data_IF_970252306103
#
_entry.id   IF_970252306103
#
_cell.length_a   1.000
_cell.length_b   1.000
_cell.length_c   1.000
_cell.angle_alpha   90.00
_cell.angle_beta   90.00
_cell.angle_gamma   90.00
#
_symmetry.space_group_name_H-M   'P 1'
#
loop_
_entity.id
_entity.type
_entity.pdbx_description
1 polymer ?
#
# COMPACT_ATOMS: atom_id res chain seq x y z
N UNK A 1 21.18 -7.01 23.62
CA UNK A 1 20.86 -6.45 23.02
C UNK A 1 20.55 -6.54 22.81
N UNK A 2 20.12 -6.80 22.60
CA UNK A 2 19.89 -6.75 22.68
C UNK A 2 19.33 -6.90 21.75
N UNK A 3 18.96 -7.28 22.19
CA UNK A 3 18.13 -6.89 21.41
C UNK A 3 18.40 -6.73 21.13
N UNK A 4 17.98 -6.45 21.19
CA UNK A 4 17.15 -6.44 20.81
C UNK A 4 16.91 -5.51 20.46
N UNK A 5 17.22 -5.27 20.17
CA UNK A 5 16.79 -5.11 19.52
C UNK A 5 15.83 -5.03 19.13
N UNK A 6 16.22 -5.84 18.98
CA UNK A 6 15.73 -5.61 18.61
C UNK A 6 14.74 -5.75 17.76
N UNK A 7 14.88 -5.93 18.44
CA UNK A 7 14.37 -6.04 18.79
C UNK A 7 13.62 -5.78 18.65
N UNK A 8 14.06 -5.50 18.65
CA UNK A 8 13.13 -4.75 19.04
C UNK A 8 11.81 -3.98 19.03
N UNK A 9 10.96 -3.89 19.43
CA UNK A 9 10.01 -3.39 18.99
C UNK A 9 9.04 -3.89 17.69
N UNK A 10 8.99 -5.23 17.62
CA UNK A 10 8.41 -5.66 16.30
C UNK A 10 6.93 -4.66 16.65
N UNK A 11 5.80 -4.45 17.46
CA UNK A 11 4.86 -4.26 17.08
C UNK A 11 4.87 -2.82 16.16
N UNK A 12 5.44 -1.94 16.60
CA UNK A 12 6.18 -0.26 16.22
C UNK A 12 6.49 -0.67 14.74
N UNK A 13 7.22 -1.85 14.38
CA UNK A 13 7.62 -1.80 12.90
C UNK A 13 6.38 -2.18 12.05
N UNK A 14 5.84 -3.08 13.13
CA UNK A 14 4.13 -3.04 12.10
C UNK A 14 3.41 -2.23 11.72
N UNK A 15 3.28 -1.44 12.62
CA UNK A 15 2.56 -0.52 12.15
C UNK A 15 2.69 0.52 11.43
N UNK A 16 4.17 0.55 11.13
CA UNK A 16 4.48 1.51 10.23
C UNK A 16 4.95 0.33 8.60
N UNK A 17 5.04 -0.85 9.29
CA UNK A 17 5.40 -1.58 7.56
C UNK A 17 4.53 -1.82 7.05
N UNK A 18 2.78 -1.82 7.93
CA UNK A 18 1.59 -1.99 7.60
C UNK A 18 1.03 -0.59 6.29
N UNK A 19 1.67 0.62 6.15
CA UNK A 19 1.47 1.47 5.19
C UNK A 19 2.55 1.93 4.47
N UNK A 20 3.63 0.74 4.93
CA UNK A 20 5.23 1.37 3.89
C UNK A 20 5.18 -0.20 2.89
N UNK A 21 5.39 -0.26 0.97
CA UNK A 21 5.50 -0.84 0.47
C UNK A 21 6.82 -0.51 -0.09
N UNK A 22 7.77 -1.60 0.39
CA UNK A 22 8.83 -2.03 -0.55
C UNK A 22 9.12 -2.16 -1.98
N UNK A 23 9.03 -1.51 -3.04
CA UNK A 23 9.57 -2.24 -4.07
C UNK A 23 10.57 -3.03 -4.38
N UNK A 24 9.98 -4.15 -4.78
CA UNK A 24 11.39 -5.13 -5.69
C UNK A 24 11.95 -4.51 -6.84
N UNK A 25 10.97 -3.67 -7.58
CA UNK A 25 11.69 -3.24 -9.00
C UNK A 25 11.70 -1.47 -8.44
N UNK A 26 12.57 -0.64 -7.93
CA UNK A 26 12.34 0.86 -8.11
C UNK A 26 11.81 1.98 -9.12
N UNK A 27 11.27 2.65 -8.54
CA UNK A 27 10.54 3.17 -10.09
C UNK A 27 11.68 4.33 -9.87
N UNK A 28 12.09 4.87 -11.57
CA UNK A 28 13.42 5.58 -11.78
C UNK A 28 12.15 6.57 -12.49
N UNK A 29 12.94 7.82 -11.82
CA UNK A 29 12.68 8.95 -12.12
C UNK A 29 14.05 9.71 -12.43
N UNK A 30 14.15 10.01 -13.26
CA UNK A 30 15.55 10.92 -13.73
C UNK A 30 16.87 10.08 -13.19
N UNK A 31 17.54 11.00 -12.25
CA UNK A 31 18.46 10.37 -11.78
C UNK A 31 18.50 9.69 -10.10
N UNK A 32 17.08 9.95 -9.82
CA UNK A 32 16.43 9.45 -8.84
C UNK A 32 15.87 8.22 -8.75
N UNK A 33 15.93 7.48 -7.59
CA UNK A 33 15.44 6.38 -7.69
C UNK A 33 14.39 5.74 -6.35
N UNK A 34 12.80 5.61 -6.90
CA UNK A 34 11.88 5.54 -5.40
C UNK A 34 11.61 4.20 -4.93
N UNK A 35 12.38 3.82 -4.19
CA UNK A 35 12.39 2.11 -3.51
C UNK A 35 11.38 1.77 -2.52
N UNK A 36 10.65 2.85 -1.78
CA UNK A 36 9.38 2.42 -1.03
C UNK A 36 8.40 3.34 -0.98
N UNK A 37 7.21 2.97 -0.69
CA UNK A 37 6.08 4.04 -1.35
C UNK A 37 5.47 4.14 0.17
N UNK A 38 5.33 4.87 0.51
CA UNK A 38 4.40 5.01 1.94
C UNK A 38 2.70 5.52 1.75
N UNK A 39 1.57 4.09 2.12
CA UNK A 39 0.47 4.72 1.31
C UNK A 39 -0.63 5.20 2.42
N UNK A 40 -1.43 6.47 2.32
CA UNK A 40 -2.56 6.41 3.39
C UNK A 40 -3.91 6.29 2.67
N UNK A 41 -4.71 6.00 3.63
CA UNK A 41 -6.08 5.49 4.28
C UNK A 41 -6.40 6.93 3.33
N UNK A 42 -7.52 6.32 2.22
CA UNK A 42 -8.00 7.36 1.27
C UNK A 42 -9.30 8.03 1.54
N UNK A 43 -9.54 8.92 2.08
CA UNK A 43 -10.98 9.76 2.24
C UNK A 43 -11.97 9.08 1.23
N UNK A 44 -13.43 8.87 1.67
CA UNK A 44 -14.58 8.67 0.64
C UNK A 44 -14.35 9.71 -0.53
N UNK A 45 -14.05 11.02 -0.38
CA UNK A 45 -13.89 11.64 -1.56
C UNK A 45 -13.02 11.45 -2.68
N UNK A 46 -12.05 11.20 -2.22
CA UNK A 46 -10.70 10.27 -2.93
C UNK A 46 -11.23 9.56 -3.36
N UNK A 47 -12.49 8.69 -3.26
CA UNK A 47 -12.31 7.56 -4.13
C UNK A 47 -12.96 7.42 -5.42
N UNK A 48 -13.66 8.77 -5.55
CA UNK A 48 -14.76 9.47 -6.65
C UNK A 48 -14.18 8.67 -7.83
N UNK A 49 -15.12 8.00 -8.65
CA UNK A 49 -15.23 7.69 -9.88
C UNK A 49 -13.92 6.06 -9.65
N UNK A 50 -13.75 5.78 -8.50
CA UNK A 50 -13.35 4.08 -8.53
C UNK A 50 -14.90 3.32 -7.59
N UNK A 51 -14.67 1.74 -7.98
CA UNK A 51 -15.34 1.28 -7.03
C UNK A 51 -15.07 0.76 -6.42
N UNK A 52 -15.55 0.27 -4.98
CA UNK A 52 -14.54 -0.25 -3.93
C UNK A 52 -14.63 -1.51 -4.02
N UNK A 53 -15.89 -2.17 -4.83
CA UNK A 53 -14.84 -3.68 -4.80
C UNK A 53 -14.61 -3.82 -6.05
N UNK A 54 -13.81 -3.34 -6.67
CA UNK A 54 -12.50 -3.25 -7.59
C UNK A 54 -11.41 -3.11 -6.66
N UNK A 55 -11.55 -2.74 -5.63
CA UNK A 55 -10.16 -2.04 -5.27
C UNK A 55 -9.76 -3.42 -4.08
N UNK A 56 -11.16 -3.25 -3.46
CA UNK A 56 -11.45 -5.21 -2.81
C UNK A 56 -10.47 -6.37 -3.53
N UNK A 57 -10.93 -6.30 -4.47
CA UNK A 57 -9.97 -7.56 -5.68
C UNK A 57 -8.75 -7.26 -6.39
N UNK A 58 -7.97 -6.26 -6.35
CA UNK A 58 -6.87 -5.68 -6.56
C UNK A 58 -7.00 -5.51 -7.63
N UNK A 59 -7.89 -5.22 -8.45
CA UNK A 59 -8.11 -4.54 -9.66
C UNK A 59 -7.03 -3.86 -10.50
N UNK A 60 -6.58 -4.20 -10.84
CA UNK A 60 -5.20 -3.12 -12.08
C UNK A 60 -5.59 -1.88 -11.93
N UNK A 61 -6.00 -1.77 -12.80
CA UNK A 61 -6.96 -0.19 -13.17
C UNK A 61 -6.97 0.45 -12.12
N UNK A 62 -8.08 0.37 -11.45
CA UNK A 62 -8.56 1.09 -9.97
C UNK A 62 -7.56 1.48 -8.92
N UNK A 63 -6.54 -0.14 -8.83
CA UNK A 63 -5.24 0.68 -8.09
C UNK A 63 -4.26 1.30 -8.61
N UNK A 64 -4.16 1.45 -9.97
CA UNK A 64 -3.49 2.40 -10.65
C UNK A 64 -3.73 3.65 -10.59
N UNK A 65 -5.21 3.84 -10.47
CA UNK A 65 -5.94 4.99 -10.46
C UNK A 65 -5.61 5.59 -8.86
N UNK A 66 -6.16 5.34 -8.00
CA UNK A 66 -6.16 5.67 -6.51
C UNK A 66 -4.59 5.21 -5.64
N UNK A 67 -3.57 4.92 -6.34
CA UNK A 67 -2.13 5.39 -5.85
C UNK A 67 -1.53 6.46 -6.26
N UNK A 68 -1.20 7.11 -7.14
CA UNK A 68 -1.16 8.89 -7.28
C UNK A 68 -1.92 9.62 -6.23
N UNK A 69 -3.52 8.97 -5.77
CA UNK A 69 -3.87 9.94 -4.63
C UNK A 69 -3.56 10.21 -3.62
N UNK A 70 -2.72 8.71 -3.27
CA UNK A 70 -2.54 8.36 -1.61
C UNK A 70 -1.37 7.93 -1.51
N UNK A 71 0.19 8.32 -2.52
CA UNK A 71 1.34 7.72 -2.33
C UNK A 71 2.13 8.78 -2.01
N UNK A 72 3.11 8.21 -1.28
CA UNK A 72 4.23 9.81 -0.65
C UNK A 72 5.46 8.79 -0.69
N UNK A 73 6.68 8.82 -1.62
CA UNK A 73 6.15 10.13 -2.60
C UNK A 73 5.04 9.86 -4.01
N UNK A 74 4.48 10.96 -4.16
CA UNK A 74 3.20 11.24 -5.37
C UNK A 74 3.82 10.49 -6.51
N UNK A 75 3.26 9.61 -6.75
CA UNK A 75 3.42 9.12 -8.60
C UNK A 75 2.50 8.94 -8.99
N UNK A 76 2.89 9.41 -10.41
CA UNK A 76 2.08 9.54 -11.48
C UNK A 76 0.97 8.01 -11.86
N UNK A 77 -0.45 8.51 -12.88
CA UNK A 77 -0.62 7.34 -13.22
C UNK A 77 0.09 6.35 -14.27
N UNK A 78 1.17 7.02 -14.82
CA UNK A 78 2.01 6.23 -15.42
C UNK A 78 3.11 5.32 -14.78
N UNK A 79 3.94 6.17 -14.00
CA UNK A 79 4.57 5.51 -12.90
C UNK A 79 4.00 4.51 -12.41
N UNK A 80 2.70 4.26 -11.83
CA UNK A 80 2.03 3.22 -11.75
C UNK A 80 1.39 1.53 -12.43
N UNK A 81 1.71 2.44 -14.05
CA UNK A 81 1.52 1.78 -14.74
C UNK A 81 2.68 1.00 -15.20
N UNK A 82 3.88 1.72 -15.21
CA UNK A 82 5.09 0.73 -15.16
C UNK A 82 5.90 -0.35 -14.18
N UNK A 83 4.79 0.09 -13.02
CA UNK A 83 5.36 -0.63 -11.79
C UNK A 83 5.61 -2.27 -11.75
N UNK A 84 6.36 -3.11 -11.50
CA UNK A 84 6.28 -4.73 -11.28
C UNK A 84 5.36 -5.42 -10.68
N UNK A 85 4.51 -5.93 -11.46
CA UNK A 85 3.30 -6.55 -10.95
C UNK A 85 3.55 -7.01 -9.58
N UNK A 86 4.42 -7.27 -8.92
CA UNK A 86 4.39 -7.71 -7.57
C UNK A 86 4.21 -6.51 -6.60
N UNK A 87 4.93 -5.62 -7.09
CA UNK A 87 4.71 -4.21 -6.31
C UNK A 87 3.41 -3.95 -6.18
N UNK A 88 2.58 -4.17 -7.34
CA UNK A 88 1.35 -3.49 -7.60
C UNK A 88 0.33 -4.44 -6.64
N UNK A 89 0.73 -5.33 -6.53
CA UNK A 89 -0.22 -6.20 -5.75
C UNK A 89 0.00 -5.96 -4.40
N UNK A 90 1.04 -5.67 -4.06
CA UNK A 90 1.74 -5.15 -2.77
C UNK A 90 0.66 -3.86 -1.95
N UNK A 91 1.00 -3.32 -3.34
CA UNK A 91 -0.08 -1.84 -2.64
C UNK A 91 -1.38 -1.81 -2.99
N UNK A 92 -1.71 -3.00 -3.14
CA UNK A 92 -3.35 -3.31 -3.73
C UNK A 92 -3.92 -4.02 -2.20
N UNK A 93 -2.82 -4.81 -1.67
CA UNK A 93 -3.21 -5.60 -0.62
C UNK A 93 -3.30 -4.70 0.77
N UNK A 94 -2.42 -3.41 0.24
CA UNK A 94 -2.39 -2.34 1.83
C UNK A 94 -3.52 -1.72 1.47
N UNK A 95 -4.09 -1.23 0.55
CA UNK A 95 -4.85 -0.49 -0.06
C UNK A 95 -6.38 -0.96 0.39
N UNK A 96 -5.97 -2.57 -0.02
CA UNK A 96 -8.14 -3.40 0.50
C UNK A 96 -7.93 -3.16 2.20
N UNK A 97 -6.30 -3.27 2.56
CA UNK A 97 -6.76 -3.14 3.89
C UNK A 97 -7.54 -1.93 4.85
N UNK A 98 -7.09 -0.94 4.54
CA UNK A 98 -7.85 0.77 4.76
C UNK A 98 -9.02 0.01 4.05
N UNK A 99 -9.83 -0.53 3.84
CA UNK A 99 -11.05 -0.56 3.31
C UNK A 99 -11.99 -0.80 4.18
N UNK A 100 -11.20 -1.97 5.01
CA UNK A 100 -12.32 -2.67 6.12
C UNK A 100 -11.86 -1.96 7.52
N UNK A 101 -13.25 -2.25 7.91
CA UNK A 101 -13.08 -1.97 9.41
C UNK A 101 -12.04 -2.79 10.25
N UNK A 102 -12.11 -2.41 11.30
CA UNK A 102 -11.24 -2.66 12.37
C UNK A 102 -11.70 -4.46 12.96
N UNK A 103 -12.99 -3.87 12.90
CA UNK A 103 -14.20 -5.53 13.48
C UNK A 103 -13.88 -6.38 12.17
N UNK A 104 -13.83 -6.36 11.32
CA UNK A 104 -13.42 -7.11 10.12
C UNK A 104 -12.05 -7.56 9.94
N UNK A 105 -11.19 -6.74 10.20
CA UNK A 105 -10.25 -7.39 9.93
C UNK A 105 -9.54 -8.09 10.81
N UNK A 106 -10.13 -8.10 12.42
CA UNK A 106 -9.98 -8.48 13.71
C UNK A 106 -10.71 -9.90 13.21
N UNK A 107 -12.26 -10.52 12.52
CA UNK A 107 -12.73 -11.38 12.12
C UNK A 107 -11.86 -11.79 11.53
N UNK A 108 -11.31 -11.51 10.13
CA UNK A 108 -10.46 -12.03 9.43
C UNK A 108 -9.47 -12.78 9.64
N UNK A 109 -8.49 -12.04 10.87
CA UNK A 109 -6.83 -12.29 11.63
C UNK A 109 -7.49 -13.38 12.33
N UNK A 110 -8.84 -13.79 13.18
CA UNK A 110 -8.98 -15.26 13.67
C UNK A 110 -9.66 -16.25 12.80
N UNK A 111 -10.00 -15.98 11.48
CA UNK A 111 -10.51 -16.90 10.95
C UNK A 111 -8.82 -17.66 10.26
N UNK A 112 -7.94 -17.00 9.72
CA UNK A 112 -6.71 -17.02 9.06
C UNK A 112 -6.31 -17.71 10.20
#
# INVERSE_FOLDING_TARGET
MKNEKNTATPAEHQTISDNVVTLDQPIKRGAQSIESLTLRKPSSGELRGLHLLDLLQFDVAATMKILPRISQPTITEPEAAGMDPADLLACGQVIAGFLLQKRAKAAASLIA
#
